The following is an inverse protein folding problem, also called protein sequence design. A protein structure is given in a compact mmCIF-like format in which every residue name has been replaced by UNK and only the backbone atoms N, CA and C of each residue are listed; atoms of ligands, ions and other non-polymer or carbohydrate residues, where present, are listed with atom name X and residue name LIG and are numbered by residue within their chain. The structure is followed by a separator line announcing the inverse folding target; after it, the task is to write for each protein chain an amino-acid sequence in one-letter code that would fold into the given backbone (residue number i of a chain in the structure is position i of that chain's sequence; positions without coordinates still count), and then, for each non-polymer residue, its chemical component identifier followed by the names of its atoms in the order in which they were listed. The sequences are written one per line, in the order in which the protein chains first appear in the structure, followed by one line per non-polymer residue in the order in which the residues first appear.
data_IF_662610183842
#
_entry.id   IF_662610183842
#
_cell.length_a   1.000
_cell.length_b   1.000
_cell.length_c   1.000
_cell.angle_alpha   90.00
_cell.angle_beta   90.00
_cell.angle_gamma   90.00
#
_symmetry.space_group_name_H-M   'P 1'
#
loop_
_entity.id
_entity.type
_entity.pdbx_description
1 polymer ?
#
# COMPACT_ATOMS: atom_id res chain seq x y z
N UNK A 1 -3.31 16.93 -13.74
CA UNK A 1 -3.32 15.95 -13.03
C UNK A 1 -1.88 15.27 -13.70
N UNK A 2 -0.93 15.10 -12.31
CA UNK A 2 0.39 13.91 -12.49
C UNK A 2 -0.16 12.82 -12.84
N UNK A 3 -0.66 12.11 -13.45
CA UNK A 3 -0.37 10.71 -13.42
C UNK A 3 0.79 10.32 -12.73
N UNK A 4 0.66 9.38 -11.18
CA UNK A 4 1.57 8.79 -10.94
C UNK A 4 2.14 7.89 -11.33
N UNK A 5 3.23 7.25 -11.72
CA UNK A 5 3.58 5.90 -12.81
C UNK A 5 3.35 4.84 -12.01
N UNK A 6 2.42 4.05 -12.17
CA UNK A 6 1.75 2.64 -11.46
C UNK A 6 2.94 1.58 -11.85
N UNK A 7 3.47 1.00 -10.70
CA UNK A 7 4.30 -0.25 -10.98
C UNK A 7 3.91 -1.63 -11.44
N UNK A 8 4.70 -2.68 -11.30
CA UNK A 8 4.14 -3.35 -12.16
C UNK A 8 2.95 -4.62 -10.83
N UNK A 9 3.14 -4.50 -9.65
CA UNK A 9 2.16 -4.74 -8.65
C UNK A 9 0.88 -3.91 -9.02
N UNK A 10 0.92 -3.02 -9.11
CA UNK A 10 -0.61 -1.75 -9.07
C UNK A 10 -0.80 -2.38 -10.48
N UNK A 11 -0.07 -2.73 -11.68
CA UNK A 11 -0.74 -3.45 -12.95
C UNK A 11 -1.34 -4.44 -13.20
N UNK A 12 -1.00 -5.22 -11.72
CA UNK A 12 -1.42 -6.82 -12.41
C UNK A 12 -2.18 -6.68 -10.99
N UNK A 13 -2.41 -6.09 -9.83
CA UNK A 13 -3.49 -5.79 -8.73
C UNK A 13 -4.95 -5.24 -9.74
N UNK A 14 -4.77 -4.12 -10.71
CA UNK A 14 -6.07 -3.85 -11.64
C UNK A 14 -6.25 -4.79 -12.23
N UNK A 15 -5.32 -5.39 -12.89
CA UNK A 15 -6.20 -6.83 -13.86
C UNK A 15 -6.59 -7.96 -12.67
N UNK A 16 -6.71 -7.65 -12.19
CA UNK A 16 -7.19 -9.05 -11.07
C UNK A 16 -8.29 -7.86 -9.99
N UNK A 17 -9.03 -6.99 -10.52
CA UNK A 17 -9.99 -6.51 -9.59
C UNK A 17 -9.62 -5.86 -8.03
N UNK A 18 -8.26 -5.54 -8.10
CA UNK A 18 -7.88 -5.49 -6.25
C UNK A 18 -8.40 -4.16 -6.39
N UNK A 19 -9.09 -3.97 -5.22
CA UNK A 19 -8.51 -2.22 -5.26
C UNK A 19 -7.77 -1.63 -4.51
N UNK A 20 -6.95 -0.91 -4.56
CA UNK A 20 -5.68 -0.08 -4.52
C UNK A 20 -6.06 0.69 -5.04
N UNK A 21 -4.82 1.76 -4.09
CA UNK A 21 -4.03 3.06 -4.98
C UNK A 21 -2.50 3.10 -4.68
N UNK A 22 -2.06 3.23 -6.45
CA UNK A 22 -0.86 3.75 -6.48
C UNK A 22 -0.30 5.14 -5.88
N UNK A 23 0.62 4.66 -4.99
CA UNK A 23 1.15 6.57 -4.15
C UNK A 23 2.82 6.57 -4.92
N UNK A 24 3.03 5.91 -6.11
CA UNK A 24 4.15 5.80 -6.50
C UNK A 24 5.33 5.00 -6.23
N UNK A 25 6.95 5.93 -6.61
CA UNK A 25 7.90 5.42 -5.88
C UNK A 25 8.33 5.97 -5.01
N UNK A 26 8.79 4.85 -3.65
CA UNK A 26 9.85 5.61 -2.87
C UNK A 26 10.91 5.81 -2.88
N UNK A 27 11.59 6.78 -2.18
CA UNK A 27 13.22 7.12 -2.75
C UNK A 27 14.06 5.83 -2.80
N UNK A 28 13.88 4.74 -2.54
CA UNK A 28 14.46 3.50 -2.77
C UNK A 28 13.93 2.81 -4.20
N UNK A 29 13.57 3.59 -5.43
CA UNK A 29 12.68 2.57 -5.99
C UNK A 29 11.63 1.46 -5.47
N UNK A 30 10.98 1.88 -4.23
CA UNK A 30 10.33 0.49 -3.81
C UNK A 30 8.85 1.32 -4.23
N UNK A 31 7.97 0.23 -4.87
CA UNK A 31 6.60 0.88 -5.24
C UNK A 31 5.17 1.22 -4.14
N UNK A 32 4.98 2.05 -3.49
CA UNK A 32 3.87 2.51 -2.69
C UNK A 32 2.68 2.34 -2.73
N UNK A 33 1.93 1.20 -2.55
CA UNK A 33 0.64 1.17 -2.28
C UNK A 33 -0.41 1.67 -1.36
N UNK A 34 -1.36 2.18 -0.99
CA UNK A 34 -2.25 2.78 -0.60
C UNK A 34 -3.41 1.33 -0.70
N UNK A 35 -3.69 0.38 0.35
CA UNK A 35 -4.81 -0.26 0.30
C UNK A 35 -5.99 0.27 1.85
N UNK A 36 -7.27 0.33 1.49
CA UNK A 36 -8.11 -0.45 2.65
C UNK A 36 -7.91 -1.00 3.67
N UNK A 37 -8.29 -0.49 4.61
CA UNK A 37 -8.14 -1.58 6.27
C UNK A 37 -8.85 -3.00 5.56
N UNK A 38 -9.94 -2.66 5.37
CA UNK A 38 -10.90 -3.76 4.95
C UNK A 38 -10.40 -5.09 3.83
N UNK A 39 -9.29 -4.71 2.91
CA UNK A 39 -8.91 -5.11 2.14
C UNK A 39 -7.39 -5.56 2.80
N UNK A 40 -6.84 -6.10 3.56
CA UNK A 40 -5.84 -6.14 4.47
C UNK A 40 -5.28 -7.17 4.13
N UNK A 41 -6.22 -8.18 4.79
CA UNK A 41 -6.12 -9.72 4.62
C UNK A 41 -5.77 -10.22 3.37
N UNK A 42 -6.72 -10.00 2.78
CA UNK A 42 -6.44 -10.13 0.98
C UNK A 42 -5.22 -10.05 -0.01
N UNK A 43 -4.83 -8.75 0.51
CA UNK A 43 -3.28 -8.15 0.24
C UNK A 43 -2.15 -9.41 0.70
N UNK A 44 -2.26 -9.41 1.75
CA UNK A 44 -1.20 -10.13 2.98
C UNK A 44 -1.60 -11.56 2.11
N UNK A 45 -2.70 -12.15 1.75
CA UNK A 45 -2.65 -13.38 1.22
C UNK A 45 -1.68 -13.25 -0.01
N UNK A 46 -2.40 -12.52 -1.13
CA UNK A 46 -1.63 -12.31 -2.51
C UNK A 46 -0.11 -12.23 -2.48
N UNK A 47 0.20 -11.60 -1.23
CA UNK A 47 2.10 -11.44 -1.07
C UNK A 47 2.39 -12.53 -0.82
N UNK A 48 2.01 -12.96 0.17
CA UNK A 48 2.81 -14.51 0.09
C UNK A 48 2.33 -15.14 -0.44
N UNK A 49 1.32 -15.65 -1.58
CA UNK A 49 1.32 -16.57 -2.43
C UNK A 49 2.23 -15.95 -3.54
N UNK A 50 2.55 -14.66 -3.62
CA UNK A 50 3.98 -14.28 -4.81
C UNK A 50 5.48 -14.27 -4.72
N UNK A 51 5.37 -15.04 -3.19
CA UNK A 51 7.09 -15.04 -2.57
C UNK A 51 7.28 -14.02 -1.54
N UNK A 52 6.23 -12.76 -1.52
CA UNK A 52 6.92 -11.58 -0.54
C UNK A 52 6.62 -12.16 0.67
N UNK A 53 7.60 -13.30 1.11
CA UNK A 53 7.30 -14.06 2.83
C UNK A 53 8.37 -13.60 3.80
N UNK A 54 8.87 -11.83 3.11
CA UNK A 54 9.67 -11.57 3.94
C UNK A 54 9.58 -9.83 5.09
N UNK A 55 8.51 -9.90 5.90
CA UNK A 55 7.93 -8.46 6.04
C UNK A 55 9.36 -8.17 6.79
N UNK A 56 10.00 -7.27 6.42
CA UNK A 56 11.15 -5.98 6.80
C UNK A 56 11.16 -5.33 7.92
N UNK A 57 9.81 -4.82 7.53
CA UNK A 57 9.46 -3.85 8.94
C UNK A 57 7.85 -3.45 8.74
N UNK A 58 7.36 -3.40 10.07
CA UNK A 58 5.85 -3.20 10.48
C UNK A 58 6.10 -1.37 11.26
N UNK A 59 5.63 -0.47 10.58
CA UNK A 59 5.07 0.75 11.68
C UNK A 59 3.72 1.59 11.35
N UNK A 60 3.17 2.27 12.31
CA UNK A 60 2.38 3.19 12.15
C UNK A 60 2.78 4.14 12.22
N UNK A 61 1.81 5.14 11.37
CA UNK A 61 2.53 7.01 10.91
C UNK A 61 1.40 7.24 11.20
N UNK A 62 0.95 8.94 12.15
CA UNK A 62 0.51 9.49 12.04
C UNK A 62 0.24 10.12 11.01
N UNK A 63 -0.91 10.21 10.17
CA UNK A 63 -1.18 11.25 9.05
C UNK A 63 -1.19 12.65 9.19
N UNK A 64 -2.10 12.96 10.45
CA UNK A 64 -2.20 14.10 10.95
C UNK A 64 -2.41 14.21 12.29
N UNK A 65 -2.38 15.55 12.76
CA UNK A 65 -2.59 15.40 14.63
C UNK A 65 -3.81 15.25 15.02
N UNK A 66 -4.27 14.70 15.75
CA UNK A 66 -5.71 14.30 16.08
C UNK A 66 -6.61 13.48 14.88
N UNK A 67 -5.52 12.99 13.88
CA UNK A 67 -6.66 12.98 12.24
C UNK A 67 -6.02 10.79 12.03
N UNK A 68 -6.57 10.31 11.30
CA UNK A 68 -6.44 8.86 10.99
C UNK A 68 -4.84 8.38 11.19
N UNK A 69 -4.77 7.47 11.31
CA UNK A 69 -3.69 6.49 11.65
C UNK A 69 -3.29 5.41 10.40
N UNK A 70 -2.30 5.78 10.02
CA UNK A 70 -2.08 4.43 8.68
C UNK A 70 -0.70 3.55 9.23
N UNK A 71 -1.24 2.00 8.94
CA UNK A 71 -0.24 1.46 9.27
C UNK A 71 0.72 0.74 8.05
N UNK A 72 1.73 0.95 8.08
CA UNK A 72 2.81 0.54 6.67
C UNK A 72 3.56 -0.66 6.98
N UNK A 73 3.28 -1.68 5.78
CA UNK A 73 4.20 -2.63 6.10
C UNK A 73 4.97 -2.59 4.71
N UNK A 74 6.67 -2.66 5.36
CA UNK A 74 7.79 -2.84 4.31
C UNK A 74 8.09 -4.13 3.81
N UNK A 75 8.10 -4.15 2.36
CA UNK A 75 8.78 -5.55 1.98
C UNK A 75 9.77 -5.30 1.56
N UNK A 76 10.66 -6.01 0.69
CA UNK A 76 11.72 -5.40 -0.21
C UNK A 76 11.41 -4.74 -1.43
N UNK A 77 9.98 -5.18 -1.69
CA UNK A 77 9.97 -5.05 -3.32
C UNK A 77 8.42 -3.83 -3.44
N UNK A 78 7.55 -4.16 -1.84
CA UNK A 78 6.56 -2.91 -1.82
C UNK A 78 6.46 -2.78 -0.42
N UNK A 79 5.72 -1.70 -0.59
CA UNK A 79 5.09 -0.77 0.66
C UNK A 79 3.72 -0.64 0.75
N UNK A 80 2.78 -1.40 1.28
CA UNK A 80 1.61 -0.94 1.61
C UNK A 80 1.23 -0.17 2.70
N UNK A 81 0.44 1.08 2.72
CA UNK A 81 -0.08 1.74 3.60
C UNK A 81 -1.37 1.79 3.44
N UNK A 82 -1.90 1.14 5.14
CA UNK A 82 -3.56 1.00 5.69
C UNK A 82 -4.05 2.00 6.08
N UNK A 83 -4.85 2.66 5.97
CA UNK A 83 -5.67 3.74 7.41
C UNK A 83 -6.52 3.25 8.22
N UNK A 84 -6.67 3.28 9.15
CA UNK A 84 -7.83 2.98 10.13
C UNK A 84 -8.98 3.11 9.63
N UNK A 85 -9.00 4.31 9.31
CA UNK A 85 -10.34 4.73 7.75
C UNK A 85 -10.71 4.09 7.05
N UNK A 86 -12.09 3.43 7.12
CA UNK A 86 -12.61 2.60 6.01
C UNK A 86 -12.16 3.38 4.20
N UNK A 87 -11.67 4.47 4.10
CA UNK A 87 -11.80 5.06 2.99
C UNK A 87 -10.05 5.95 2.86
N UNK A 88 -9.30 5.72 1.67
CA UNK A 88 -8.19 6.06 0.66
C UNK A 88 -7.91 7.48 1.52
N UNK A 89 -6.65 7.55 1.80
CA UNK A 89 -6.48 9.28 2.24
C UNK A 89 -6.16 10.03 0.93
N UNK A 90 -6.96 11.07 1.49
CA UNK A 90 -6.85 12.25 0.55
C UNK A 90 -5.47 12.61 -0.16
N UNK A 91 -5.71 12.98 -1.79
CA UNK A 91 -4.20 13.04 -2.11
C UNK A 91 -4.03 14.36 -1.32
N UNK A 92 -1.91 14.35 -0.43
CA UNK A 92 -1.03 15.50 -0.93
C UNK A 92 -1.38 16.26 -1.59
#
# INVERSE_FOLDING_TARGET
MKTMQQGWLSNWLVKHEVVHRSLGFHHRGIETLQIKAEDWDSIAVILYVYGYNYLRSQCAYNVAPGGSLASVLENRHVVCAGDSSSALLPPA
#
